data_IF_493761300569
#
_entry.id   IF_493761300569
#
_cell.length_a   1.000
_cell.length_b   1.000
_cell.length_c   1.000
_cell.angle_alpha   90.00
_cell.angle_beta   90.00
_cell.angle_gamma   90.00
#
_symmetry.space_group_name_H-M   'P 1'
#
loop_
_entity.id
_entity.type
_entity.pdbx_description
1 polymer ?
#
# COMPACT_ATOMS: atom_id res chain seq x y z
N UNK A 1 0.27 7.35 10.53
CA UNK A 1 0.63 8.89 10.55
C UNK A 1 -1.05 9.09 10.89
N UNK A 2 -1.43 9.59 12.18
CA UNK A 2 -2.65 10.30 12.49
C UNK A 2 -3.72 10.61 11.42
N UNK A 3 -4.87 10.06 11.54
CA UNK A 3 -6.02 10.57 10.50
C UNK A 3 -6.52 11.76 11.86
N UNK A 4 -7.38 12.84 10.37
CA UNK A 4 -8.03 13.96 11.20
C UNK A 4 -9.44 13.33 11.38
N UNK A 5 -9.84 12.13 11.30
CA UNK A 5 -10.79 11.37 12.11
C UNK A 5 -10.50 9.97 12.65
N UNK A 6 -10.64 10.48 13.94
CA UNK A 6 -10.16 8.79 14.85
C UNK A 6 -10.93 7.86 14.05
N UNK A 7 -11.91 7.36 13.43
CA UNK A 7 -12.31 6.10 13.02
C UNK A 7 -12.10 5.66 11.93
N UNK A 8 -11.08 6.19 11.74
CA UNK A 8 -10.28 5.93 10.29
C UNK A 8 -9.06 4.86 10.53
N UNK A 9 -8.88 4.09 9.91
CA UNK A 9 -7.19 3.23 10.29
C UNK A 9 -6.06 4.80 9.95
N UNK A 10 -4.58 4.43 10.83
CA UNK A 10 -3.56 5.56 10.26
C UNK A 10 -3.05 5.35 9.39
N UNK A 11 -3.13 6.40 8.48
CA UNK A 11 -2.56 6.76 6.93
C UNK A 11 -1.13 6.19 6.91
N UNK A 12 -1.18 5.73 5.49
CA UNK A 12 0.83 4.80 5.34
C UNK A 12 1.34 5.85 4.78
N UNK A 13 2.50 6.28 5.21
CA UNK A 13 3.40 7.59 3.94
C UNK A 13 4.84 7.08 3.81
N UNK A 14 5.08 7.62 2.73
CA UNK A 14 6.78 6.99 2.63
C UNK A 14 7.50 8.48 3.06
N UNK A 15 8.22 8.41 3.88
CA UNK A 15 9.27 9.95 4.37
C UNK A 15 10.46 9.70 2.98
N UNK A 16 10.06 11.13 2.26
CA UNK A 16 10.74 11.22 1.42
C UNK A 16 11.91 12.10 1.60
N UNK A 17 11.45 13.65 2.91
CA UNK A 17 12.58 14.02 3.37
C UNK A 17 11.94 14.36 5.02
N UNK A 18 13.37 14.40 5.70
CA UNK A 18 12.89 15.04 6.96
C UNK A 18 13.61 16.17 6.96
N UNK A 19 13.35 17.58 7.75
CA UNK A 19 13.78 18.84 7.68
C UNK A 19 13.31 19.53 9.05
N UNK A 20 14.16 20.03 9.93
CA UNK A 20 13.86 20.73 10.95
C UNK A 20 14.40 22.91 10.51
N UNK A 21 13.50 23.26 11.35
CA UNK A 21 13.58 24.67 11.57
C UNK A 21 14.44 24.86 12.77
N UNK A 22 15.28 26.51 12.52
CA UNK A 22 15.72 27.07 13.89
C UNK A 22 15.12 27.28 14.77
N UNK A 23 13.23 26.61 15.02
CA UNK A 23 13.14 26.15 16.07
C UNK A 23 12.70 24.92 16.75
N UNK A 24 13.77 24.12 16.05
CA UNK A 24 13.39 22.71 16.30
C UNK A 24 11.73 22.07 15.82
N UNK A 25 11.18 22.85 15.23
CA UNK A 25 9.57 21.73 14.96
C UNK A 25 10.22 21.03 13.23
N UNK A 26 10.05 19.85 13.61
CA UNK A 26 10.46 19.05 12.45
C UNK A 26 9.28 18.68 11.62
N UNK A 27 9.40 19.02 10.51
CA UNK A 27 8.64 18.78 9.86
C UNK A 27 9.01 17.20 8.25
N UNK A 28 8.07 17.03 8.11
CA UNK A 28 8.31 15.62 6.86
C UNK A 28 7.68 15.57 5.55
N UNK A 29 8.77 15.45 4.89
CA UNK A 29 7.85 15.17 2.82
C UNK A 29 7.70 13.73 3.00
N UNK A 30 6.50 13.45 2.71
CA UNK A 30 5.54 12.52 2.56
C UNK A 30 5.07 12.33 1.47
N UNK A 31 5.20 11.37 0.59
CA UNK A 31 4.30 10.50 -0.44
C UNK A 31 3.65 9.32 0.19
N UNK A 32 2.15 9.94 -0.56
CA UNK A 32 1.30 9.11 0.32
C UNK A 32 0.49 7.45 -0.59
N UNK A 33 0.79 6.28 0.50
CA UNK A 33 0.29 4.79 0.20
C UNK A 33 -1.43 5.61 0.25
N UNK A 34 -2.29 4.65 -0.56
CA UNK A 34 -3.68 4.82 -0.47
C UNK A 34 -4.02 3.14 -0.59
N UNK A 35 -5.03 2.81 0.75
CA UNK A 35 -5.62 1.83 0.56
C UNK A 35 -7.16 1.38 -0.88
N UNK A 36 -6.69 0.25 -1.03
CA UNK A 36 -8.10 -0.06 -2.19
C UNK A 36 -9.41 1.02 -1.78
N UNK A 37 -9.69 1.30 -0.85
CA UNK A 37 -11.18 1.74 -0.41
C UNK A 37 -11.22 2.75 -0.79
N UNK A 38 -9.60 3.77 -0.60
CA UNK A 38 -9.46 5.09 -1.53
C UNK A 38 -9.22 5.54 -2.44
N UNK A 39 -9.21 4.44 -3.41
CA UNK A 39 -9.04 4.32 -4.36
C UNK A 39 -10.39 4.81 -5.37
N UNK A 40 -10.36 5.62 -6.11
CA UNK A 40 -11.78 6.22 -7.30
C UNK A 40 -12.69 4.84 -7.53
N UNK A 41 -12.03 3.47 -8.20
CA UNK A 41 -12.01 2.61 -8.12
C UNK A 41 -12.97 1.51 -7.38
N UNK A 42 -12.22 1.52 -6.23
CA UNK A 42 -12.56 0.97 -4.72
C UNK A 42 -12.09 -0.31 -4.42
N UNK A 43 -12.05 -1.07 -3.33
CA UNK A 43 -11.71 -2.56 -2.87
C UNK A 43 -12.23 -3.18 -4.19
N UNK A 44 -11.30 -4.27 -5.16
CA UNK A 44 -11.69 -5.49 -6.10
C UNK A 44 -11.76 -6.49 -5.08
N UNK A 45 -11.82 -7.50 -5.66
CA UNK A 45 -11.68 -9.13 -5.36
C UNK A 45 -10.24 -9.47 -5.02
N UNK A 46 -9.20 -8.68 -5.84
CA UNK A 46 -7.80 -9.31 -5.93
C UNK A 46 -6.99 -8.71 -4.73
N UNK A 47 -7.54 -7.48 -4.52
CA UNK A 47 -7.04 -6.56 -3.43
C UNK A 47 -6.99 -7.32 -2.36
N UNK A 48 -5.21 -7.28 -1.32
CA UNK A 48 -5.39 -8.35 0.18
C UNK A 48 -5.44 -6.82 0.63
N UNK A 49 -5.96 -7.29 1.94
CA UNK A 49 -6.52 -6.93 3.28
C UNK A 49 -5.27 -5.76 3.68
N UNK A 50 -4.20 -6.17 3.65
CA UNK A 50 -2.63 -5.04 3.41
C UNK A 50 -2.37 -4.51 2.36
N UNK A 51 -2.65 -4.59 1.43
CA UNK A 51 -2.60 -4.09 0.32
C UNK A 51 -2.53 -2.43 0.15
N UNK A 52 -1.09 -1.81 -0.33
CA UNK A 52 -1.44 -0.45 -0.57
C UNK A 52 -0.94 0.17 -1.87
N UNK A 53 -1.59 1.45 -2.26
CA UNK A 53 -1.01 1.71 -3.70
C UNK A 53 -0.40 3.10 -3.34
N UNK A 54 1.33 2.79 -4.03
CA UNK A 54 1.88 4.17 -4.02
C UNK A 54 1.59 5.27 -4.98
N UNK A 55 1.02 6.34 -4.13
CA UNK A 55 0.32 7.23 -5.06
C UNK A 55 1.33 8.45 -5.64
N UNK A 56 1.00 9.27 -6.48
CA UNK A 56 1.77 10.70 -7.01
C UNK A 56 1.21 11.70 -6.04
N UNK A 57 0.89 11.19 -4.93
CA UNK A 57 0.21 12.19 -3.95
C UNK A 57 1.40 12.52 -2.90
N UNK A 58 1.75 13.91 -2.56
CA UNK A 58 3.45 14.38 -1.81
C UNK A 58 2.53 15.48 -1.21
N UNK A 59 3.05 15.42 0.35
CA UNK A 59 2.34 16.27 1.39
C UNK A 59 3.38 16.65 2.44
N UNK A 60 3.69 17.65 3.12
CA UNK A 60 4.33 18.08 4.46
C UNK A 60 3.56 18.10 5.94
N UNK A 61 3.67 17.16 6.62
CA UNK A 61 3.43 17.21 7.56
C UNK A 61 4.28 17.29 8.98
N UNK A 62 3.37 18.03 10.22
CA UNK A 62 4.15 17.83 11.66
C UNK A 62 4.74 16.20 11.49
N UNK A 63 6.38 16.23 11.72
CA UNK A 63 6.54 14.64 12.98
C UNK A 63 6.17 14.06 13.61
N UNK A 64 5.08 15.30 14.43
CA UNK A 64 4.14 14.73 15.43
C UNK A 64 3.13 13.93 15.05
N UNK A 65 2.63 13.64 14.12
CA UNK A 65 1.76 13.55 13.29
C UNK A 65 1.75 11.67 12.79
N UNK A 66 3.23 10.92 13.40
CA UNK A 66 3.70 9.84 13.08
C UNK A 66 3.77 9.11 14.28
N UNK A 67 2.40 8.07 14.07
CA UNK A 67 2.18 7.15 15.12
C UNK A 67 3.27 5.88 15.26
N UNK A 68 3.90 5.72 14.06
CA UNK A 68 4.75 4.55 14.44
C UNK A 68 5.18 4.63 13.30
N UNK A 69 6.25 2.91 13.28
CA UNK A 69 6.80 2.79 11.72
C UNK A 69 6.62 1.77 11.55
N UNK A 70 6.02 1.53 9.95
CA UNK A 70 5.89 0.35 9.26
C UNK A 70 6.36 -0.29 8.13
N UNK A 71 6.42 -1.22 7.74
CA UNK A 71 6.81 -2.01 6.80
C UNK A 71 5.96 -2.40 5.37
N UNK A 72 6.32 -0.78 4.10
CA UNK A 72 6.05 -1.85 2.83
C UNK A 72 6.29 -2.59 1.97
N UNK A 73 6.29 -3.82 1.69
CA UNK A 73 7.21 -5.05 1.10
C UNK A 73 6.76 -5.03 0.10
N UNK A 74 7.52 -5.15 -1.12
CA UNK A 74 7.37 -5.56 -2.47
C UNK A 74 6.38 -6.77 -2.36
N UNK A 75 5.46 -7.09 -3.95
CA UNK A 75 4.98 -8.06 -3.44
C UNK A 75 5.58 -9.28 -3.57
N UNK A 76 6.41 -9.76 -3.81
CA UNK A 76 7.18 -11.11 -4.41
C UNK A 76 8.36 -11.27 -2.68
N UNK A 77 8.22 -10.12 -1.42
CA UNK A 77 8.80 -10.61 -0.78
C UNK A 77 7.88 -10.80 0.31
N UNK A 78 6.64 -9.72 0.14
CA UNK A 78 5.54 -10.28 1.48
C UNK A 78 4.82 -11.92 1.19
N UNK A 79 4.73 -12.13 0.01
CA UNK A 79 4.42 -13.70 -0.08
C UNK A 79 5.19 -14.59 0.35
N UNK A 80 6.55 -14.07 1.02
CA UNK A 80 7.49 -14.63 1.67
C UNK A 80 7.57 -14.85 3.04
N UNK A 81 6.39 -13.75 3.61
CA UNK A 81 6.70 -13.89 5.21
C UNK A 81 6.17 -15.20 5.49
N UNK A 82 6.85 -15.62 6.77
CA UNK A 82 6.20 -16.81 7.01
C UNK A 82 5.16 -16.55 7.72
N UNK A 83 4.97 -15.01 9.16
CA UNK A 83 3.28 -14.53 9.25
C UNK A 83 3.64 -12.91 9.24
N UNK A 84 2.35 -12.53 8.73
CA UNK A 84 2.11 -11.71 8.40
C UNK A 84 2.00 -10.65 9.68
N UNK A 85 3.02 -9.47 10.56
CA UNK A 85 2.33 -9.01 11.23
C UNK A 85 1.69 -7.56 11.16
N UNK A 86 1.21 -6.96 12.22
CA UNK A 86 0.32 -5.74 12.16
C UNK A 86 0.72 -4.41 11.19
N UNK A 87 1.59 -4.60 11.30
CA UNK A 87 2.74 -3.29 10.75
C UNK A 87 3.29 -3.73 9.12
N UNK A 88 3.15 -5.03 8.62
CA UNK A 88 3.51 -5.32 7.82
C UNK A 88 2.06 -5.20 6.62
N UNK A 89 3.15 -4.24 5.64
CA UNK A 89 2.08 -4.13 4.25
C UNK A 89 2.72 -4.35 3.14
N UNK A 90 2.13 -4.65 1.84
CA UNK A 90 2.32 -4.88 0.47
C UNK A 90 2.27 -3.89 -0.65
N UNK A 91 2.81 -3.37 -1.37
CA UNK A 91 2.35 -2.63 -2.42
C UNK A 91 3.31 -3.22 -4.08
N UNK A 92 2.42 -3.35 -5.23
CA UNK A 92 2.65 -3.86 -6.46
C UNK A 92 2.26 -2.98 -7.34
N UNK A 93 1.22 -1.87 -7.13
CA UNK A 93 0.66 -0.84 -8.09
C UNK A 93 1.24 0.72 -7.50
N UNK A 94 1.43 1.68 -8.85
CA UNK A 94 1.62 2.50 -8.29
C UNK A 94 -0.31 3.57 -8.51
N UNK A 95 -0.27 4.48 -8.35
CA UNK A 95 -1.77 4.86 -7.90
C UNK A 95 -1.47 6.69 -8.47
N UNK A 96 -2.15 7.16 -9.78
CA UNK A 96 -2.04 8.00 -10.03
C UNK A 96 -3.71 8.89 -9.04
N UNK A 97 -3.71 9.69 -8.54
CA UNK A 97 -4.54 10.20 -7.11
C UNK A 97 -5.53 11.26 -8.00
N UNK A 98 -5.37 11.86 -9.15
CA UNK A 98 -5.90 12.55 -9.68
C UNK A 98 -6.85 12.01 -10.90
N UNK A 99 -6.33 10.61 -11.45
CA UNK A 99 -6.80 10.18 -12.78
C UNK A 99 -7.70 8.84 -12.10
N UNK A 100 -7.19 7.94 -11.08
CA UNK A 100 -7.24 6.83 -10.69
C UNK A 100 -6.68 5.64 -11.48
N UNK A 101 -5.65 6.23 -12.47
CA UNK A 101 -4.67 5.36 -13.16
C UNK A 101 -3.96 4.34 -11.83
N UNK A 102 -3.70 2.96 -13.15
CA UNK A 102 -2.70 2.74 -11.93
C UNK A 102 -1.38 2.03 -12.95
N UNK A 103 -0.61 1.35 -12.72
CA UNK A 103 0.60 1.10 -13.32
C UNK A 103 1.79 -0.08 -12.19
N UNK A 104 1.83 -1.14 -12.81
CA UNK A 104 1.49 -1.88 -14.46
C UNK A 104 0.45 -1.41 -14.16
N UNK A 105 -0.76 -1.62 -16.09
CA UNK A 105 -1.71 -1.52 -16.39
C UNK A 105 -2.10 -2.68 -16.46
N UNK A 106 -1.10 -3.84 -16.78
CA UNK A 106 -1.03 -4.81 -17.20
C UNK A 106 -0.45 -6.06 -15.49
N UNK A 107 -1.30 -7.09 -15.28
CA UNK A 107 -0.22 -7.69 -14.09
C UNK A 107 -0.80 -9.74 -14.72
N UNK A 108 -0.10 -10.44 -14.00
CA UNK A 108 -0.42 -11.47 -14.40
C UNK A 108 -1.51 -12.08 -13.70
N UNK A 109 -2.48 -13.00 -14.27
CA UNK A 109 -3.62 -13.74 -13.76
C UNK A 109 -3.63 -14.81 -13.79
N UNK A 110 -4.22 -15.48 -12.89
CA UNK A 110 -4.30 -16.69 -12.72
C UNK A 110 -5.62 -17.43 -12.74
N UNK A 111 -6.01 -18.53 -12.93
CA UNK A 111 -6.65 -19.38 -12.57
C UNK A 111 -7.86 -18.97 -13.67
N UNK A 112 -8.97 -19.98 -13.79
CA UNK A 112 -10.20 -19.37 -14.76
C UNK A 112 -10.84 -18.18 -14.59
N UNK A 113 -11.28 -17.74 -13.38
CA UNK A 113 -11.35 -16.59 -13.00
C UNK A 113 -10.72 -15.18 -13.33
N UNK A 114 -9.51 -15.65 -13.86
CA UNK A 114 -8.72 -14.58 -14.53
C UNK A 114 -8.13 -13.57 -13.82
N UNK A 115 -8.28 -13.35 -12.52
CA UNK A 115 -8.09 -12.38 -11.57
C UNK A 115 -6.37 -12.47 -11.18
N UNK A 116 -5.94 -11.65 -10.86
CA UNK A 116 -4.69 -11.20 -10.22
C UNK A 116 -4.59 -11.90 -8.52
N UNK A 117 -3.56 -13.02 -8.51
CA UNK A 117 -2.86 -13.24 -7.21
C UNK A 117 -3.61 -12.73 -6.29
N UNK A 118 -4.31 -12.71 -5.20
CA UNK A 118 -4.66 -12.18 -3.88
C UNK A 118 -3.55 -12.83 -3.24
N UNK A 119 -2.50 -12.54 -1.91
CA UNK A 119 -2.02 -13.22 -0.99
C UNK A 119 -2.74 -13.54 0.29
N UNK A 120 -4.09 -13.06 0.60
CA UNK A 120 -4.58 -13.90 1.40
C UNK A 120 -5.53 -15.06 0.72
N UNK A 121 -5.78 -14.96 -0.45
CA UNK A 121 -6.33 -16.44 -0.59
C UNK A 121 -5.98 -17.66 -0.55
N UNK A 122 -6.13 -18.67 -0.12
CA UNK A 122 -5.31 -19.82 -0.78
C UNK A 122 -5.27 -20.28 -2.59
N UNK A 123 -4.19 -20.07 -2.72
CA UNK A 123 -4.17 -20.73 -4.36
C UNK A 123 -3.22 -22.56 -4.57
N UNK A 124 -3.66 -23.23 -4.98
CA UNK A 124 -3.12 -24.08 -5.65
C UNK A 124 -3.09 -24.47 -6.82
N UNK A 125 -1.69 -24.75 -7.42
CA UNK A 125 -0.79 -24.84 -8.49
C UNK A 125 -1.57 -26.33 -9.17
N UNK A 126 -2.00 -25.98 -10.27
CA UNK A 126 -2.19 -27.96 -11.31
C UNK A 126 -1.21 -28.19 -11.88
N UNK A 127 -0.35 -29.33 -11.37
CA UNK A 127 0.82 -29.83 -11.78
C UNK A 127 1.07 -29.73 -13.71
N UNK A 128 -0.37 -30.04 -14.46
CA UNK A 128 -0.31 -30.23 -15.39
C UNK A 128 -0.76 -28.62 -16.45
N UNK A 129 -1.23 -27.52 -16.22
CA UNK A 129 -1.41 -26.53 -16.44
C UNK A 129 -0.19 -25.75 -15.75
N UNK A 130 0.12 -25.70 -14.95
CA UNK A 130 1.15 -24.95 -14.07
C UNK A 130 0.88 -23.88 -13.79
N UNK A 131 -0.75 -23.47 -13.68
CA UNK A 131 -1.33 -22.32 -13.61
C UNK A 131 -1.66 -22.51 -12.48
#
# INVERSE_FOLDING_TARGET
MRPSDSDKPPYVARVEKIEADHRNNVKVRVRWYYRPEESIGGRRQFHGAKELFLSDHYDVQSAHTIEGKCIVHTFKNYTKLENVGAEDYFCRFEYKAATGGFTPDRVAVYCKCEMPYNPDDLMVQCEGCKD
#
